data_IF_048922790271
#
_entry.id   IF_048922790271
#
_cell.length_a   1.000
_cell.length_b   1.000
_cell.length_c   1.000
_cell.angle_alpha   90.00
_cell.angle_beta   90.00
_cell.angle_gamma   90.00
#
_symmetry.space_group_name_H-M   'P 1'
#
loop_
_entity.id
_entity.type
_entity.pdbx_description
1 polymer ?
#
# COMPACT_ATOMS: atom_id res chain seq x y z
N UNK A 1 7.08 -12.22 15.32
CA UNK A 1 8.25 -10.90 15.73
C UNK A 1 7.13 -9.97 14.82
N UNK A 2 6.86 -8.64 14.58
CA UNK A 2 6.27 -7.61 14.25
C UNK A 2 7.39 -6.91 12.96
N UNK A 3 7.18 -7.86 12.05
CA UNK A 3 8.57 -7.82 10.97
C UNK A 3 8.13 -7.04 9.58
N UNK A 4 6.89 -6.52 9.81
CA UNK A 4 6.76 -5.29 8.24
C UNK A 4 6.83 -3.96 8.85
N UNK A 5 7.12 -2.99 8.33
CA UNK A 5 7.06 -1.26 8.74
C UNK A 5 5.65 -0.58 8.99
N UNK A 6 5.17 -1.10 8.53
CA UNK A 6 3.55 -0.71 8.94
C UNK A 6 2.93 -1.41 11.01
N UNK A 7 3.26 -2.44 10.62
CA UNK A 7 3.65 -3.14 12.22
C UNK A 7 4.35 -2.06 12.99
N UNK A 8 6.00 -1.96 12.98
CA UNK A 8 6.66 -1.71 13.50
C UNK A 8 6.51 -0.18 13.92
N UNK A 9 6.01 0.51 12.57
CA UNK A 9 5.43 2.11 12.91
C UNK A 9 4.47 2.02 13.87
N UNK A 10 3.46 1.32 13.75
CA UNK A 10 2.09 1.11 15.11
C UNK A 10 2.76 1.06 15.91
N UNK A 11 3.69 -0.36 16.56
CA UNK A 11 3.87 -0.43 17.79
C UNK A 11 5.28 0.40 18.45
N UNK A 12 5.35 1.10 17.52
CA UNK A 12 6.66 2.51 18.11
C UNK A 12 5.68 3.94 18.09
N UNK A 13 4.12 4.13 18.33
CA UNK A 13 3.07 4.74 18.53
C UNK A 13 3.27 5.88 17.40
N UNK A 14 3.85 5.42 16.21
CA UNK A 14 3.86 6.47 15.21
C UNK A 14 2.42 6.63 14.31
N UNK A 15 1.83 5.64 14.20
CA UNK A 15 0.80 5.62 13.62
C UNK A 15 -0.45 5.15 15.04
N UNK A 16 -1.91 5.85 14.09
CA UNK A 16 -3.03 5.53 15.01
C UNK A 16 -3.73 4.09 15.10
N UNK A 17 -4.56 3.37 15.80
CA UNK A 17 -5.17 2.29 15.68
C UNK A 17 -6.46 2.17 14.02
N UNK A 18 -6.71 3.31 14.29
CA UNK A 18 -7.19 3.90 12.39
C UNK A 18 -6.25 3.70 11.10
N UNK A 19 -5.09 4.24 11.50
CA UNK A 19 -4.51 4.59 10.99
C UNK A 19 -3.70 3.24 10.57
N UNK A 20 -3.65 1.81 11.60
CA UNK A 20 -2.84 0.65 11.44
C UNK A 20 -4.08 -0.21 10.60
N UNK A 21 -5.40 0.17 10.95
CA UNK A 21 -6.49 -0.72 10.81
C UNK A 21 -7.11 -0.14 9.34
N UNK A 22 -6.92 1.00 8.73
CA UNK A 22 -6.91 1.65 7.50
C UNK A 22 -6.03 0.61 6.41
N UNK A 23 -4.43 0.47 6.87
CA UNK A 23 -3.01 0.24 6.19
C UNK A 23 -3.84 -1.48 5.77
N UNK A 24 -4.08 -2.14 7.11
CA UNK A 24 -4.36 -3.63 7.05
C UNK A 24 -5.42 -4.06 6.11
N UNK A 25 -6.70 -2.83 6.44
CA UNK A 25 -7.43 -3.16 5.16
C UNK A 25 -6.88 -2.70 2.86
N UNK A 26 -6.09 -1.73 3.23
CA UNK A 26 -5.64 -1.80 1.81
C UNK A 26 -4.67 -3.00 1.43
N UNK A 27 -3.71 -3.18 2.50
CA UNK A 27 -3.26 -4.94 2.14
C UNK A 27 -4.01 -5.41 1.80
N UNK A 28 -5.47 -6.00 2.34
CA UNK A 28 -5.68 -6.59 1.89
C UNK A 28 -7.09 -6.91 0.75
N UNK A 29 -7.59 -5.77 0.48
CA UNK A 29 -8.20 -5.24 -0.77
C UNK A 29 -7.02 -5.45 -2.35
N UNK A 30 -5.74 -5.58 -2.00
CA UNK A 30 -4.47 -5.47 -2.62
C UNK A 30 -3.62 -7.15 -2.93
N UNK A 31 -4.07 -7.96 -1.88
CA UNK A 31 -3.56 -9.69 -1.88
C UNK A 31 -5.13 -9.84 -2.56
N UNK A 32 -6.08 -9.95 -2.14
CA UNK A 32 -7.49 -10.62 -2.63
C UNK A 32 -7.82 -9.46 -4.35
N UNK A 33 -7.10 -8.58 -4.54
CA UNK A 33 -7.30 -8.20 -5.46
C UNK A 33 -6.29 -8.87 -6.97
N UNK A 34 -5.22 -9.85 -6.17
CA UNK A 34 -4.22 -10.48 -7.17
C UNK A 34 -3.27 -9.89 -7.47
N UNK A 35 -2.85 -9.05 -6.62
CA UNK A 35 -2.33 -8.01 -7.26
C UNK A 35 -0.76 -8.38 -6.74
N UNK A 36 -0.25 -9.35 -5.90
CA UNK A 36 0.90 -9.69 -4.66
C UNK A 36 1.81 -10.61 -6.00
N UNK A 37 1.14 -10.76 -6.91
CA UNK A 37 1.81 -11.46 -8.63
C UNK A 37 2.38 -12.97 -7.27
N UNK A 38 0.79 -13.77 -7.90
CA UNK A 38 0.84 -15.04 -7.92
C UNK A 38 1.41 -15.64 -8.93
N UNK A 39 2.43 -17.41 -8.23
CA UNK A 39 2.72 -18.02 -9.15
C UNK A 39 1.65 -18.76 -9.51
N UNK A 40 1.95 -17.97 -10.73
CA UNK A 40 1.22 -18.22 -11.99
C UNK A 40 1.89 -18.84 -12.93
N UNK A 41 1.66 -20.19 -13.49
CA UNK A 41 2.77 -20.62 -14.87
C UNK A 41 3.51 -19.68 -15.67
N UNK A 42 4.21 -19.55 -15.13
CA UNK A 42 5.09 -18.29 -15.93
C UNK A 42 5.51 -18.72 -17.42
N UNK A 43 5.00 -18.38 -18.61
CA UNK A 43 5.26 -18.04 -19.83
C UNK A 43 6.58 -17.43 -19.63
N UNK A 44 7.68 -18.55 -19.98
CA UNK A 44 9.48 -17.88 -20.18
C UNK A 44 9.18 -16.71 -21.56
N UNK A 45 8.37 -16.68 -22.47
CA UNK A 45 8.33 -16.19 -23.55
C UNK A 45 7.97 -14.76 -23.38
N UNK A 46 7.19 -14.46 -22.67
CA UNK A 46 6.94 -13.03 -21.94
C UNK A 46 7.99 -12.18 -22.07
N UNK A 47 8.08 -11.08 -22.89
CA UNK A 47 8.40 -9.71 -22.57
C UNK A 47 7.68 -9.13 -21.28
N UNK A 48 8.66 -8.72 -19.93
CA UNK A 48 8.47 -7.90 -18.95
C UNK A 48 8.59 -7.35 -19.18
N UNK A 49 7.77 -6.24 -19.60
CA UNK A 49 7.61 -4.95 -20.07
C UNK A 49 6.90 -4.58 -18.52
N UNK A 50 7.30 -4.12 -16.98
CA UNK A 50 6.49 -3.79 -15.88
C UNK A 50 5.96 -2.52 -15.85
N UNK A 51 4.64 -2.80 -17.15
CA UNK A 51 3.60 -1.61 -16.52
C UNK A 51 2.96 -1.48 -15.57
N UNK A 52 3.33 -0.82 -14.52
CA UNK A 52 2.83 -0.48 -13.61
C UNK A 52 1.19 0.19 -13.30
N UNK A 53 0.94 0.26 -14.66
CA UNK A 53 -0.47 0.76 -14.71
C UNK A 53 -1.34 0.11 -15.47
N UNK A 54 -0.99 -1.42 -15.94
CA UNK A 54 -1.19 -2.22 -17.12
C UNK A 54 -2.21 -3.29 -16.18
N UNK A 55 -2.41 -3.25 -14.86
CA UNK A 55 -3.17 -4.22 -13.83
C UNK A 55 -3.42 -5.58 -14.46
N UNK A 56 -2.51 -5.98 -14.94
CA UNK A 56 -2.38 -7.65 -15.47
C UNK A 56 -3.69 -8.64 -14.88
N UNK A 57 -3.82 -9.12 -16.13
CA UNK A 57 -4.86 -10.49 -15.87
C UNK A 57 -6.32 -10.06 -15.55
N UNK A 58 -7.50 -10.87 -16.72
CA UNK A 58 -8.77 -10.84 -15.95
C UNK A 58 -8.92 -11.21 -14.37
N UNK A 59 -9.89 -10.47 -13.86
CA UNK A 59 -10.09 -10.90 -12.55
C UNK A 59 -10.94 -12.38 -13.02
N UNK A 60 -10.60 -13.52 -12.29
CA UNK A 60 -11.24 -14.48 -11.90
C UNK A 60 -12.42 -15.29 -11.00
N UNK A 61 -12.74 -13.77 -10.66
CA UNK A 61 -13.95 -14.11 -9.77
C UNK A 61 -14.51 -12.76 -9.18
N UNK A 62 -16.46 -12.52 -9.09
CA UNK A 62 -16.96 -11.21 -9.01
C UNK A 62 -16.22 -10.78 -7.45
N UNK A 63 -15.35 -11.64 -6.17
CA UNK A 63 -15.05 -11.62 -5.29
C UNK A 63 -13.66 -10.91 -5.21
N UNK A 64 -12.49 -11.40 -6.45
CA UNK A 64 -11.92 -10.64 -6.95
C UNK A 64 -11.71 -9.11 -7.94
N UNK A 65 -13.47 -9.20 -8.19
CA UNK A 65 -13.65 -8.12 -9.15
C UNK A 65 -13.95 -6.89 -7.55
N UNK A 66 -14.61 -6.89 -6.90
CA UNK A 66 -14.79 -6.23 -6.02
C UNK A 66 -13.47 -5.71 -5.12
N UNK A 67 -12.93 -6.56 -4.93
CA UNK A 67 -11.38 -6.40 -4.24
C UNK A 67 -10.64 -5.38 -5.45
N UNK A 68 -10.50 -5.55 -6.49
CA UNK A 68 -9.98 -4.58 -7.49
C UNK A 68 -9.89 -3.04 -7.55
N UNK A 69 -11.81 -3.14 -7.40
CA UNK A 69 -12.55 -2.04 -7.75
C UNK A 69 -12.08 -1.22 -6.08
N UNK A 70 -12.63 -1.95 -4.97
CA UNK A 70 -11.95 -0.87 -3.69
C UNK A 70 -10.52 -0.58 -3.88
N UNK A 71 -9.63 -1.42 -4.38
CA UNK A 71 -8.09 -1.32 -4.21
C UNK A 71 -7.87 -0.13 -5.11
N UNK A 72 -8.69 -0.20 -6.27
CA UNK A 72 -8.49 1.23 -7.64
C UNK A 72 -8.79 2.50 -7.04
N UNK A 73 -10.28 2.59 -5.93
CA UNK A 73 -10.52 3.65 -5.46
C UNK A 73 -9.68 4.20 -4.66
N UNK A 74 -9.32 3.28 -4.08
CA UNK A 74 -8.29 3.99 -2.79
C UNK A 74 -6.73 4.19 -3.95
N UNK A 75 -6.68 3.85 -4.43
CA UNK A 75 -5.20 4.13 -5.47
C UNK A 75 -5.10 5.08 -5.83
N UNK A 76 -6.60 5.73 -6.59
CA UNK A 76 -7.18 6.81 -6.92
C UNK A 76 -7.13 7.99 -6.08
N UNK A 77 -7.82 7.75 -4.61
CA UNK A 77 -7.96 8.85 -3.61
C UNK A 77 -6.34 9.45 -3.22
N UNK A 78 -5.77 8.44 -2.83
CA UNK A 78 -3.82 8.93 -2.84
C UNK A 78 -3.36 9.17 -3.60
N UNK A 79 -3.65 9.34 -4.69
CA UNK A 79 -2.95 9.90 -6.06
C UNK A 79 -1.47 8.88 -5.86
N UNK A 80 -0.53 9.22 -7.18
CA UNK A 80 0.84 8.63 -7.13
C UNK A 80 1.83 8.44 -5.98
N UNK A 81 1.65 9.32 -5.73
CA UNK A 81 3.14 9.46 -4.29
C UNK A 81 2.36 8.51 -3.11
N UNK A 82 1.20 9.03 -2.83
CA UNK A 82 0.76 8.38 -1.50
C UNK A 82 0.21 6.39 -2.00
N UNK A 83 -0.17 6.05 -2.95
CA UNK A 83 -0.45 5.04 -3.51
C UNK A 83 0.86 4.15 -3.19
N UNK A 84 2.12 4.49 -4.18
CA UNK A 84 3.32 4.44 -4.08
C UNK A 84 4.08 3.96 -2.95
N UNK A 85 4.04 5.02 -1.86
CA UNK A 85 4.43 4.76 0.02
C UNK A 85 3.82 3.51 0.15
N UNK A 86 2.20 3.48 0.08
CA UNK A 86 1.23 2.58 0.85
C UNK A 86 1.72 1.08 0.34
N UNK A 87 1.94 0.80 -1.02
CA UNK A 87 1.48 -0.24 -1.77
C UNK A 87 3.36 -0.92 -1.29
N UNK A 88 4.46 0.10 -1.53
CA UNK A 88 6.12 -0.12 -1.00
C UNK A 88 6.03 -0.59 0.41
N UNK A 89 5.72 -0.08 1.57
CA UNK A 89 5.71 -0.24 2.68
C UNK A 89 4.94 -1.36 2.94
N UNK A 90 3.60 -1.19 2.97
CA UNK A 90 2.83 -1.73 3.47
C UNK A 90 2.08 -3.33 2.88
N UNK A 91 2.08 -3.33 1.38
CA UNK A 91 2.10 -4.30 0.63
C UNK A 91 2.95 -5.34 0.30
N UNK A 92 4.10 -4.70 0.18
CA UNK A 92 5.72 -5.18 -0.60
C UNK A 92 6.74 -4.95 0.64
N UNK A 93 6.16 -4.63 1.84
CA UNK A 93 7.21 -4.84 3.03
C UNK A 93 8.63 -3.81 2.99
N UNK A 94 8.71 -2.99 1.97
CA UNK A 94 10.12 -2.28 1.60
C UNK A 94 10.35 -1.36 3.17
N UNK A 95 11.53 -1.47 3.43
CA UNK A 95 12.07 -0.65 4.36
C UNK A 95 11.40 1.22 4.42
N UNK A 96 11.42 1.93 5.29
CA UNK A 96 10.74 3.20 4.65
C UNK A 96 12.12 3.87 4.10
N UNK A 97 13.28 3.92 5.12
CA UNK A 97 14.34 4.36 4.47
C UNK A 97 14.91 4.24 3.08
N UNK A 98 14.54 3.09 2.69
CA UNK A 98 14.79 2.79 1.13
C UNK A 98 13.62 3.53 0.47
N UNK A 99 12.95 3.25 1.13
CA UNK A 99 11.20 4.58 0.08
C UNK A 99 11.72 5.62 0.02
N UNK A 100 12.16 6.36 0.91
CA UNK A 100 12.53 7.99 1.35
C UNK A 100 13.80 8.14 0.03
N UNK A 101 14.66 7.12 -0.36
CA UNK A 101 15.92 7.37 -1.22
C UNK A 101 15.21 7.40 -2.01
N UNK A 102 14.41 6.32 -2.80
CA UNK A 102 13.35 6.60 -4.20
C UNK A 102 13.11 7.65 -4.04
N UNK A 103 12.46 8.33 -3.14
CA UNK A 103 12.02 9.62 -3.48
C UNK A 103 12.88 10.95 -3.27
N UNK A 104 13.95 10.69 -3.42
CA UNK A 104 14.65 11.63 -3.61
C UNK A 104 15.56 12.20 -2.48
N UNK A 105 15.75 11.57 -1.25
CA UNK A 105 16.25 12.28 0.17
C UNK A 105 17.18 10.92 0.60
N UNK A 106 18.76 11.72 0.62
CA UNK A 106 20.23 11.33 0.37
C UNK A 106 20.29 10.98 2.19
N UNK A 107 19.58 11.62 3.10
CA UNK A 107 20.40 11.57 4.70
C UNK A 107 19.04 10.39 4.73
N UNK A 108 19.53 9.71 5.49
CA UNK A 108 18.62 8.32 6.00
C UNK A 108 17.86 8.89 6.95
N UNK A 109 18.04 9.44 7.62
CA UNK A 109 17.02 9.79 8.95
C UNK A 109 16.37 10.82 8.10
N UNK A 110 16.66 11.71 6.81
CA UNK A 110 15.99 12.46 6.39
C UNK A 110 14.57 11.40 5.75
N UNK A 111 15.00 10.26 4.72
CA UNK A 111 14.49 9.06 4.25
C UNK A 111 13.28 8.46 4.74
N UNK A 112 13.78 8.60 6.01
CA UNK A 112 12.64 7.74 6.96
C UNK A 112 11.64 8.23 7.41
N UNK A 113 11.97 9.67 7.71
CA UNK A 113 10.76 10.77 8.01
C UNK A 113 10.06 11.23 7.09
N UNK A 114 10.58 11.32 5.96
CA UNK A 114 9.89 11.46 4.92
C UNK A 114 8.88 10.83 4.50
N UNK A 115 9.12 9.46 4.76
CA UNK A 115 8.32 8.48 4.01
C UNK A 115 7.30 7.76 5.05
N UNK A 116 7.29 8.16 6.59
CA UNK A 116 6.48 7.64 6.90
C UNK A 116 5.93 8.84 7.13
N UNK A 117 6.17 10.39 7.41
CA UNK A 117 4.96 11.22 7.09
C UNK A 117 4.01 10.83 5.92
N UNK A 118 4.38 10.85 4.92
CA UNK A 118 3.71 10.67 3.51
C UNK A 118 2.66 9.32 3.60
N UNK A 119 3.26 7.94 4.63
CA UNK A 119 2.06 7.25 4.95
C UNK A 119 1.51 7.93 5.48
N UNK A 120 1.73 7.97 6.47
CA UNK A 120 0.67 8.97 7.53
C UNK A 120 -0.43 9.48 6.90
N UNK A 121 -0.09 10.61 5.81
CA UNK A 121 -0.82 11.56 5.40
C UNK A 121 -1.83 10.25 4.01
N UNK A 122 -1.33 9.55 3.53
CA UNK A 122 -1.86 8.32 2.80
C UNK A 122 -3.10 7.77 3.68
N UNK A 123 -2.62 7.24 4.60
CA UNK A 123 -3.14 6.23 5.81
C UNK A 123 -4.33 7.20 6.46
N UNK A 124 -4.35 8.54 6.23
CA UNK A 124 -5.58 9.28 6.61
C UNK A 124 -6.36 9.49 5.71
N UNK A 125 -6.35 9.57 4.30
CA UNK A 125 -7.13 9.46 3.56
C UNK A 125 -7.76 8.39 3.11
N UNK A 126 -7.13 7.11 3.89
CA UNK A 126 -7.71 5.59 3.82
C UNK A 126 -8.88 6.00 4.56
N UNK A 127 -8.46 6.33 5.89
CA UNK A 127 -9.48 6.44 7.27
C UNK A 127 -10.21 7.01 6.56
N UNK A 128 -10.60 8.45 6.16
CA UNK A 128 -11.23 9.22 5.24
C UNK A 128 -12.31 8.60 4.74
N UNK A 129 -12.00 7.89 3.55
CA UNK A 129 -12.23 7.18 2.43
C UNK A 129 -13.33 6.25 3.13
N UNK A 130 -12.67 5.49 3.71
CA UNK A 130 -13.23 4.12 4.27
C UNK A 130 -14.23 4.31 5.48
N UNK A 131 -14.12 6.00 6.04
CA UNK A 131 -15.34 5.87 7.47
C UNK A 131 -14.47 5.78 8.58
N UNK A 132 -13.26 5.34 8.50
CA UNK A 132 -12.23 4.61 9.80
C UNK A 132 -12.27 5.96 10.65
N UNK A 133 -12.80 5.81 11.99
CA UNK A 133 -12.61 6.29 13.28
C UNK A 133 -13.42 7.93 13.07
N UNK A 134 -14.69 7.94 12.02
CA UNK A 134 -15.82 9.09 12.18
C UNK A 134 -16.72 8.20 13.02
N UNK A 135 -16.81 7.86 13.87
CA UNK A 135 -18.05 7.67 15.06
C UNK A 135 -18.80 9.36 15.11
N UNK A 136 -19.83 9.74 13.74
CA UNK A 136 -20.47 10.41 14.27
C UNK A 136 -21.38 10.58 15.65
N UNK A 137 -21.13 11.34 16.23
CA UNK A 137 -21.84 12.60 17.72
C UNK A 137 -22.90 12.58 17.09
#
# INVERSE_FOLDING_TARGET
MRDSPLERAFARGALSAEQYSAGQKYRHHWYHAGLSGGLVSVDLNRVWAVDLGAYAGMAKTERQVFHRQRYREAVQALGKIGSHVLEWAVCREFALERIGQVLGWTSRPQAYAAALERMKAALDELCRLWGIGNREV
#
